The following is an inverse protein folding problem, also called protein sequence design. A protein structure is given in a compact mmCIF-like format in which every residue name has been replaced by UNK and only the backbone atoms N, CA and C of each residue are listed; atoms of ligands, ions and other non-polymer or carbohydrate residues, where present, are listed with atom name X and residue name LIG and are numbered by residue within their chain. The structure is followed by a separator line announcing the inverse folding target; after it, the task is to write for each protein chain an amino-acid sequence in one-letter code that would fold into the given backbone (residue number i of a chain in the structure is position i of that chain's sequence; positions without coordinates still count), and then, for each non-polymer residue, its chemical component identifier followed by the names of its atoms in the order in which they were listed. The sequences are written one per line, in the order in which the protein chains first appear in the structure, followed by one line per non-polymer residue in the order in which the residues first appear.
data_IF_875284851366
#
_entry.id   IF_875284851366
#
_cell.length_a   1.000
_cell.length_b   1.000
_cell.length_c   1.000
_cell.angle_alpha   90.00
_cell.angle_beta   90.00
_cell.angle_gamma   90.00
#
_symmetry.space_group_name_H-M   'P 1'
#
loop_
_entity.id
_entity.type
_entity.pdbx_description
1 polymer ?
#
# COMPACT_ATOMS: atom_id res chain seq x y z
N UNK A 1 13.15 1.74 2.82
CA UNK A 1 13.70 2.87 4.05
C UNK A 1 13.46 2.17 5.55
N UNK A 2 12.75 1.17 5.93
CA UNK A 2 12.94 0.74 7.45
C UNK A 2 13.73 -0.46 7.38
N UNK A 3 13.86 -1.32 6.09
CA UNK A 3 14.60 -2.17 6.74
C UNK A 3 16.26 -1.83 6.35
N UNK A 4 15.51 -1.09 5.20
CA UNK A 4 17.64 -0.53 4.87
C UNK A 4 18.16 0.33 6.34
N UNK A 5 17.00 1.02 7.31
CA UNK A 5 17.68 1.50 8.43
C UNK A 5 17.63 0.61 9.72
N UNK A 6 17.93 -0.36 8.65
CA UNK A 6 18.37 -1.70 9.95
C UNK A 6 16.94 -2.79 10.78
N UNK A 7 15.68 -2.00 10.55
CA UNK A 7 14.21 -2.80 11.18
C UNK A 7 14.22 -3.90 10.53
N UNK A 8 13.72 -5.08 11.14
CA UNK A 8 13.51 -6.29 11.03
C UNK A 8 12.69 -6.49 10.03
N UNK A 9 12.35 -7.14 8.24
CA UNK A 9 12.06 -7.23 7.77
C UNK A 9 10.47 -7.40 7.96
N UNK A 10 10.11 -8.50 8.81
CA UNK A 10 8.91 -8.81 9.21
C UNK A 10 8.44 -7.47 10.59
N UNK A 11 9.39 -7.13 10.54
CA UNK A 11 8.85 -5.48 11.78
C UNK A 11 8.14 -4.73 10.44
N UNK A 12 8.78 -4.41 9.95
CA UNK A 12 8.59 -3.57 8.59
C UNK A 12 7.44 -3.73 8.25
N UNK A 13 6.91 -5.33 7.82
CA UNK A 13 5.52 -5.72 7.15
C UNK A 13 4.58 -5.38 8.05
N UNK A 14 4.65 -5.66 9.36
CA UNK A 14 4.00 -5.42 10.52
C UNK A 14 3.17 -4.29 10.68
N UNK A 15 4.18 -2.94 10.57
CA UNK A 15 4.27 -1.68 10.64
C UNK A 15 3.96 -0.72 9.11
N UNK A 16 3.36 -1.53 8.68
CA UNK A 16 3.36 -0.92 6.99
C UNK A 16 2.10 -1.84 6.20
N UNK A 17 2.35 -2.87 5.96
CA UNK A 17 1.37 -3.49 4.62
C UNK A 17 0.14 -4.15 5.54
N UNK A 18 0.97 -4.79 6.63
CA UNK A 18 -0.26 -5.29 7.66
C UNK A 18 -1.72 -4.18 8.01
N UNK A 19 -0.86 -3.62 8.59
CA UNK A 19 -1.81 -2.22 8.85
C UNK A 19 -2.77 -1.62 7.90
N UNK A 20 -2.20 -1.37 6.55
CA UNK A 20 -2.87 -0.81 5.70
C UNK A 20 -4.35 -0.95 5.40
N UNK A 21 -4.96 -2.12 5.43
CA UNK A 21 -6.36 -2.32 5.33
C UNK A 21 -6.93 -1.71 6.75
N UNK A 22 -6.72 -1.55 7.63
CA UNK A 22 -7.65 -1.15 8.83
C UNK A 22 -7.24 0.36 8.55
N UNK A 23 -6.08 1.21 8.31
CA UNK A 23 -6.79 3.04 7.87
C UNK A 23 -7.36 2.63 7.09
N UNK A 24 -6.93 1.95 5.92
CA UNK A 24 -8.17 2.43 4.83
C UNK A 24 -9.70 2.45 5.25
N UNK A 25 -9.54 1.40 5.75
CA UNK A 25 -11.45 0.66 6.41
C UNK A 25 -11.87 2.27 7.46
N UNK A 26 -10.99 2.75 8.09
CA UNK A 26 -11.68 4.38 8.83
C UNK A 26 -11.72 5.59 7.63
N UNK A 27 -11.04 5.33 6.53
CA UNK A 27 -11.25 5.98 5.70
C UNK A 27 -12.51 6.32 4.82
N UNK A 28 -12.88 4.17 4.49
CA UNK A 28 -13.86 4.53 3.88
C UNK A 28 -15.34 5.04 4.41
N UNK A 29 -15.19 4.23 5.83
CA UNK A 29 -16.38 4.66 6.97
C UNK A 29 -16.59 6.03 7.05
N UNK A 30 -15.57 7.09 7.26
CA UNK A 30 -16.26 8.31 7.26
C UNK A 30 -14.42 9.17 6.85
N UNK A 31 -14.45 9.03 6.09
CA UNK A 31 -13.04 10.17 5.10
C UNK A 31 -12.23 10.32 6.36
N UNK A 32 -11.62 11.39 5.70
CA UNK A 32 -10.19 11.63 6.44
C UNK A 32 -10.26 12.09 8.20
N UNK A 33 -11.59 12.62 8.38
CA UNK A 33 -12.24 13.11 9.43
C UNK A 33 -12.01 11.60 10.79
N UNK A 34 -12.70 10.68 10.17
CA UNK A 34 -12.31 9.55 11.24
C UNK A 34 -10.92 8.90 11.10
N UNK A 35 -10.55 8.77 10.32
CA UNK A 35 -9.06 8.00 10.07
C UNK A 35 -8.13 9.07 11.40
N UNK A 36 -8.03 10.60 11.12
CA UNK A 36 -7.42 11.40 12.39
C UNK A 36 -8.09 11.39 13.88
N UNK A 37 -8.84 10.94 14.03
CA UNK A 37 -10.00 10.81 15.21
C UNK A 37 -9.11 9.33 16.21
N UNK A 38 -9.25 8.26 15.19
CA UNK A 38 -8.81 6.74 15.51
C UNK A 38 -7.58 6.98 15.54
N UNK A 39 -6.63 7.77 15.04
CA UNK A 39 -5.37 7.13 15.70
C UNK A 39 -4.89 8.05 16.39
N UNK A 40 -3.68 7.72 17.04
CA UNK A 40 -3.48 8.69 18.30
C UNK A 40 -2.90 10.17 17.13
N UNK A 41 -2.77 11.29 18.68
CA UNK A 41 -2.35 12.20 18.42
C UNK A 41 -0.58 12.58 17.58
N UNK A 42 0.11 11.86 18.51
CA UNK A 42 1.23 11.77 17.65
C UNK A 42 1.35 11.22 16.42
N UNK A 43 0.46 10.24 15.80
CA UNK A 43 0.08 9.66 14.41
C UNK A 43 -0.91 10.71 13.22
N UNK A 44 -1.30 11.07 13.82
CA UNK A 44 -2.37 12.67 13.12
C UNK A 44 -0.96 14.04 12.92
N UNK A 45 -0.43 14.35 13.97
CA UNK A 45 0.50 14.97 13.91
C UNK A 45 1.49 14.73 12.89
N UNK A 46 2.05 13.57 12.87
CA UNK A 46 3.12 12.83 11.95
C UNK A 46 2.48 12.95 10.60
N UNK A 47 1.41 12.36 10.09
CA UNK A 47 0.19 12.67 9.33
C UNK A 47 0.27 13.80 8.14
N UNK A 48 0.39 15.00 9.46
CA UNK A 48 0.03 16.27 8.99
C UNK A 48 1.43 17.02 8.56
N UNK A 49 2.56 16.73 9.41
CA UNK A 49 4.02 16.89 8.49
C UNK A 49 3.99 16.06 7.31
N UNK A 50 4.16 14.71 6.69
CA UNK A 50 4.14 14.47 5.69
C UNK A 50 3.36 15.09 4.92
N UNK A 51 1.79 15.00 4.84
CA UNK A 51 1.76 15.60 3.44
C UNK A 51 1.68 17.32 3.59
N UNK A 52 2.03 17.77 4.15
CA UNK A 52 2.30 19.26 4.11
C UNK A 52 3.68 19.21 2.94
N UNK A 53 4.61 18.13 3.22
CA UNK A 53 5.70 17.52 2.63
C UNK A 53 5.07 16.89 1.01
N UNK A 54 4.67 16.02 1.37
CA UNK A 54 4.28 15.62 -0.23
C UNK A 54 3.40 15.81 -0.90
N UNK A 55 2.20 16.55 -0.85
CA UNK A 55 1.32 17.13 -1.68
C UNK A 55 2.12 18.19 -2.74
N UNK A 56 2.82 19.39 -1.95
CA UNK A 56 3.49 20.05 -2.89
C UNK A 56 4.20 19.47 -4.14
N UNK A 57 5.21 18.27 -3.56
CA UNK A 57 5.91 17.40 -4.46
C UNK A 57 5.23 16.68 -5.24
N UNK A 58 4.20 15.90 -5.26
CA UNK A 58 3.26 15.24 -5.88
C UNK A 58 2.44 16.31 -6.88
N UNK A 59 2.19 17.38 -6.68
CA UNK A 59 0.98 18.57 -7.16
C UNK A 59 2.37 19.06 -8.12
N UNK A 60 3.22 19.29 -8.05
CA UNK A 60 4.26 20.25 -9.21
C UNK A 60 5.32 19.22 -9.87
N UNK A 61 5.36 18.00 -9.44
CA UNK A 61 6.67 17.43 -10.42
C UNK A 61 5.71 16.27 -11.01
N UNK A 62 4.68 15.43 -10.30
CA UNK A 62 3.99 14.02 -10.43
C UNK A 62 2.83 14.68 -11.32
N UNK A 63 2.02 15.43 -10.94
CA UNK A 63 0.31 15.34 -11.17
C UNK A 63 0.54 15.91 -12.67
N UNK A 64 1.20 17.23 -13.11
CA UNK A 64 1.41 17.50 -14.23
C UNK A 64 1.73 16.62 -15.72
N UNK A 65 2.08 15.59 -15.20
CA UNK A 65 2.16 14.26 -16.40
C UNK A 65 1.54 13.16 -16.33
N UNK A 66 0.29 13.30 -15.69
CA UNK A 66 -0.92 12.04 -15.80
C UNK A 66 -1.27 12.82 -16.28
N UNK A 67 -2.40 12.39 -17.23
CA UNK A 67 -3.80 12.43 -17.65
C UNK A 67 -4.76 11.77 -17.37
N UNK A 68 -5.88 12.33 -17.44
CA UNK A 68 -7.07 11.17 -17.43
C UNK A 68 -7.43 10.34 -18.14
N UNK A 69 -6.70 9.92 -18.77
CA UNK A 69 -6.53 8.52 -19.28
C UNK A 69 -5.82 7.72 -18.36
N UNK A 70 -5.12 8.05 -17.07
CA UNK A 70 -4.58 7.16 -16.43
C UNK A 70 -5.37 7.43 -14.90
N UNK A 71 -6.02 8.47 -14.91
CA UNK A 71 -6.88 8.35 -13.73
C UNK A 71 -8.27 8.84 -13.69
N UNK A 72 -8.82 8.38 -13.33
CA UNK A 72 -10.54 8.91 -13.34
C UNK A 72 -11.39 9.05 -15.01
N UNK A 73 -10.62 8.04 -15.97
CA UNK A 73 -11.60 7.85 -17.04
C UNK A 73 -11.02 6.40 -17.34
N UNK A 74 -11.65 5.60 -17.64
CA UNK A 74 -11.59 4.38 -17.09
C UNK A 74 -10.87 3.84 -18.56
N UNK A 75 -10.73 2.80 -18.83
CA UNK A 75 -9.32 1.96 -19.92
C UNK A 75 -10.17 2.31 -21.43
N UNK A 76 -9.79 2.66 -22.49
CA UNK A 76 -10.44 2.65 -23.29
C UNK A 76 -10.20 1.88 -24.61
N UNK A 77 -9.02 0.86 -23.96
CA UNK A 77 -8.84 -0.30 -24.90
C UNK A 77 -9.44 -1.26 -25.17
N UNK A 78 -10.52 -1.53 -26.50
CA UNK A 78 -11.00 -2.36 -26.83
C UNK A 78 -10.70 -3.84 -27.32
N UNK A 79 -9.55 -4.10 -26.14
CA UNK A 79 -9.24 -5.29 -26.22
C UNK A 79 -8.44 -5.51 -25.07
N UNK A 80 -8.33 -6.85 -24.32
CA UNK A 80 -7.38 -6.86 -23.23
C UNK A 80 -6.34 -7.77 -23.30
N UNK A 81 -6.40 -7.50 -24.81
CA UNK A 81 -4.96 -8.23 -25.23
C UNK A 81 -3.63 -7.76 -24.57
N UNK A 82 -2.88 -8.05 -23.93
CA UNK A 82 -1.23 -7.81 -23.41
C UNK A 82 0.00 -8.77 -23.94
N UNK A 83 1.05 -8.16 -24.33
CA UNK A 83 1.91 -9.15 -24.39
C UNK A 83 2.43 -10.14 -23.46
N UNK A 84 2.21 -11.21 -23.73
CA UNK A 84 2.35 -12.55 -22.46
C UNK A 84 3.79 -12.49 -21.91
N UNK A 85 4.90 -12.13 -22.40
CA UNK A 85 6.26 -12.17 -21.86
C UNK A 85 6.54 -10.77 -20.70
N UNK A 86 5.54 -9.76 -21.41
CA UNK A 86 5.88 -8.33 -20.70
C UNK A 86 4.67 -8.48 -19.47
N UNK A 87 3.86 -9.47 -19.47
CA UNK A 87 2.83 -9.74 -18.69
C UNK A 87 3.49 -10.63 -17.32
N UNK A 88 4.24 -11.64 -17.80
CA UNK A 88 5.65 -12.68 -16.81
C UNK A 88 6.38 -12.15 -16.03
N UNK A 89 7.09 -10.96 -16.73
CA UNK A 89 7.97 -10.70 -16.06
C UNK A 89 7.31 -9.36 -14.96
N UNK A 90 6.38 -8.80 -15.39
CA UNK A 90 5.60 -7.55 -14.22
C UNK A 90 5.11 -8.64 -13.12
N UNK A 91 4.27 -9.82 -13.21
CA UNK A 91 3.77 -10.45 -12.53
C UNK A 91 5.04 -11.46 -11.60
N UNK A 92 6.11 -11.75 -12.38
CA UNK A 92 7.51 -12.07 -11.04
C UNK A 92 7.66 -10.80 -10.66
N UNK A 93 7.75 -9.72 -11.08
CA UNK A 93 8.95 -8.37 -10.38
C UNK A 93 7.77 -8.29 -8.97
N UNK A 94 6.69 -8.07 -9.45
CA UNK A 94 5.91 -8.15 -8.32
C UNK A 94 5.50 -9.33 -7.23
N UNK A 95 5.96 -9.88 -7.65
CA UNK A 95 5.96 -11.57 -6.32
C UNK A 95 7.21 -11.72 -6.16
N UNK A 96 8.10 -11.60 -6.58
CA UNK A 96 9.18 -11.48 -6.29
C UNK A 96 10.05 -10.37 -5.16
N UNK A 97 9.12 -8.86 -5.45
CA UNK A 97 9.37 -7.86 -4.20
C UNK A 97 9.62 -8.58 -2.24
N UNK A 98 10.11 -8.17 -1.81
CA UNK A 98 10.75 -8.57 -0.31
C UNK A 98 9.60 -8.50 0.60
N UNK A 99 8.69 -7.70 0.31
CA UNK A 99 7.41 -7.13 1.35
C UNK A 99 6.82 -8.50 0.92
N UNK A 100 6.35 -9.02 -0.63
CA UNK A 100 5.37 -10.22 -0.89
C UNK A 100 6.23 -11.55 -0.23
N UNK A 101 7.08 -11.79 -0.02
CA UNK A 101 7.88 -12.90 0.15
C UNK A 101 7.82 -12.81 1.88
N UNK A 102 7.99 -12.09 2.67
CA UNK A 102 7.77 -11.52 3.78
C UNK A 102 6.49 -12.17 4.37
N UNK A 103 5.56 -11.10 3.96
CA UNK A 103 4.02 -11.27 3.87
C UNK A 103 3.51 -12.52 4.07
N UNK A 104 3.80 -13.33 2.85
CA UNK A 104 3.34 -14.44 2.32
C UNK A 104 3.85 -15.55 3.58
N UNK A 105 4.90 -15.24 4.12
CA UNK A 105 5.43 -16.54 4.92
C UNK A 105 4.41 -16.09 6.45
N UNK A 106 4.80 -14.93 6.79
CA UNK A 106 3.72 -14.15 7.76
C UNK A 106 2.21 -14.88 8.15
N UNK A 107 1.67 -14.50 7.00
CA UNK A 107 -0.10 -15.23 6.36
C UNK A 107 -0.24 -15.99 7.13
N UNK A 108 1.23 -16.95 5.93
CA UNK A 108 0.92 -18.03 6.40
C UNK A 108 0.79 -18.67 7.80
N UNK A 109 1.63 -18.65 8.44
CA UNK A 109 1.78 -18.66 10.08
C UNK A 109 0.55 -17.84 10.56
N UNK A 110 -0.19 -16.75 10.22
CA UNK A 110 -1.46 -16.39 11.09
C UNK A 110 -2.66 -17.32 10.20
N UNK A 111 -2.61 -17.93 9.09
CA UNK A 111 -3.52 -18.59 8.92
C UNK A 111 -4.12 -20.09 9.14
N UNK A 112 -2.40 -20.39 9.70
CA UNK A 112 -1.76 -22.09 10.32
C UNK A 112 -2.15 -22.02 12.36
N UNK A 113 -2.27 -20.66 12.41
CA UNK A 113 -2.57 -20.75 14.08
C UNK A 113 -4.33 -20.49 13.94
N UNK A 114 -5.35 -19.65 12.70
CA UNK A 114 -6.29 -19.71 13.04
C UNK A 114 -7.31 -21.55 12.79
N UNK A 115 -6.61 -22.47 13.33
CA UNK A 115 -7.54 -23.77 13.45
C UNK A 115 -6.49 -24.49 14.42
N UNK A 116 -6.96 -24.51 15.87
CA UNK A 116 -7.14 -26.03 16.20
C UNK A 116 -8.14 -25.63 17.21
N UNK A 117 -9.13 -25.94 16.23
CA UNK A 117 -10.78 -26.32 16.55
C UNK A 117 -10.60 -27.89 16.84
N UNK A 118 -10.49 -28.08 18.42
CA UNK A 118 -11.22 -29.45 18.86
C UNK A 118 -12.69 -29.75 18.64
#
# INVERSE_FOLDING_TARGET
VMVEAGILPESAYYESLHETPLISNTIARKRLYEMNVVISDTAEYGNYLFANAAIPILREKFMPTIDTSVIGKGLSATSNQVENKRLVDINEAIRSHGVESVGKTLRGYMTDMKAIIG
#
